data_IF_378614173666
#
_entry.id   IF_378614173666
#
_cell.length_a   1.000
_cell.length_b   1.000
_cell.length_c   1.000
_cell.angle_alpha   90.00
_cell.angle_beta   90.00
_cell.angle_gamma   90.00
#
_symmetry.space_group_name_H-M   'P 1'
#
loop_
_entity.id
_entity.type
_entity.pdbx_description
1 polymer ?
#
# COMPACT_ATOMS: atom_id res chain seq x y z
N UNK A 1 15.82 -20.04 12.88
CA UNK A 1 16.63 -19.70 13.43
C UNK A 1 16.11 -17.96 13.43
N UNK A 2 16.84 -17.22 14.74
CA UNK A 2 16.68 -15.18 14.46
C UNK A 2 17.35 -15.62 14.83
N UNK A 3 18.36 -13.88 14.56
CA UNK A 3 19.69 -13.33 14.96
C UNK A 3 18.99 -11.72 14.80
N UNK A 4 19.82 -11.30 15.31
CA UNK A 4 19.68 -9.56 15.46
C UNK A 4 20.91 -9.14 15.93
N UNK A 5 21.64 -8.23 14.99
CA UNK A 5 23.06 -8.10 15.37
C UNK A 5 23.18 -6.44 16.53
N UNK A 6 23.51 -6.00 16.71
CA UNK A 6 24.03 -4.82 17.54
C UNK A 6 23.84 -3.56 16.81
N UNK A 7 23.87 -3.45 16.02
CA UNK A 7 23.13 -2.73 14.86
C UNK A 7 21.86 -1.96 14.30
N UNK A 8 21.06 -3.65 14.88
CA UNK A 8 19.50 -3.39 14.92
C UNK A 8 19.02 -4.16 13.51
N UNK A 9 20.02 -4.86 12.67
CA UNK A 9 19.42 -5.63 11.27
C UNK A 9 19.45 -6.86 12.23
N UNK A 10 18.31 -7.77 11.66
CA UNK A 10 17.55 -8.94 12.42
C UNK A 10 17.47 -9.74 11.14
N UNK A 11 17.57 -11.26 11.30
CA UNK A 11 17.54 -11.98 10.12
C UNK A 11 16.64 -13.18 10.81
N UNK A 12 15.41 -13.68 9.98
CA UNK A 12 14.37 -14.50 10.63
C UNK A 12 14.39 -15.86 9.48
N UNK A 13 15.11 -17.22 9.60
CA UNK A 13 14.09 -18.43 8.72
C UNK A 13 13.23 -18.92 9.40
N UNK A 14 11.84 -18.97 8.95
CA UNK A 14 10.55 -18.86 9.43
C UNK A 14 10.22 -20.73 9.55
N UNK A 15 9.57 -21.32 9.81
CA UNK A 15 9.12 -22.79 9.88
C UNK A 15 8.53 -23.40 8.44
N UNK A 16 8.06 -22.40 8.01
CA UNK A 16 7.64 -22.69 6.37
C UNK A 16 8.93 -22.44 5.43
N UNK A 17 9.96 -21.94 5.57
CA UNK A 17 11.22 -22.12 4.50
C UNK A 17 11.46 -20.40 4.47
N UNK A 18 9.94 -19.43 4.65
CA UNK A 18 10.67 -18.47 4.16
C UNK A 18 11.88 -17.10 5.14
N UNK A 19 12.28 -16.37 4.45
CA UNK A 19 13.52 -15.45 4.97
C UNK A 19 12.64 -14.36 5.50
N UNK A 20 12.81 -13.86 6.35
CA UNK A 20 13.08 -12.43 6.50
C UNK A 20 14.37 -11.69 7.32
N UNK A 21 14.34 -10.62 6.40
CA UNK A 21 15.35 -9.82 7.04
C UNK A 21 14.69 -8.29 6.95
N UNK A 22 14.78 -7.60 8.02
CA UNK A 22 14.57 -6.20 8.26
C UNK A 22 15.03 -5.44 9.68
N UNK A 23 15.23 -4.41 9.82
CA UNK A 23 15.89 -4.21 10.89
C UNK A 23 14.88 -3.36 12.20
N UNK A 24 15.30 -3.21 13.39
CA UNK A 24 14.59 -2.64 14.45
C UNK A 24 15.33 -2.02 15.72
N UNK A 25 15.14 -0.88 15.89
CA UNK A 25 15.98 -0.19 17.44
C UNK A 25 15.82 -1.00 18.67
N UNK A 26 14.52 -1.64 18.30
CA UNK A 26 14.63 -2.53 19.77
C UNK A 26 14.21 -4.11 19.57
N UNK A 27 14.79 -5.02 20.51
CA UNK A 27 14.09 -6.59 20.38
C UNK A 27 12.71 -6.49 20.24
N UNK A 28 12.03 -5.45 21.36
CA UNK A 28 10.37 -5.62 20.97
C UNK A 28 9.65 -5.49 19.75
N UNK A 29 10.24 -4.12 19.28
CA UNK A 29 10.15 -3.90 17.67
C UNK A 29 9.75 -5.15 16.98
N UNK A 30 11.15 -5.58 17.09
CA UNK A 30 11.57 -7.44 15.98
C UNK A 30 11.07 -7.99 16.56
N UNK A 31 10.07 -7.85 17.12
CA UNK A 31 9.07 -9.16 18.11
C UNK A 31 7.64 -9.13 17.56
N UNK A 32 7.61 -7.32 17.47
CA UNK A 32 6.04 -7.29 16.84
C UNK A 32 6.27 -7.38 15.59
N UNK A 33 6.85 -7.23 14.45
CA UNK A 33 7.12 -7.52 13.08
C UNK A 33 7.20 -8.97 13.15
N UNK A 34 7.92 -9.86 13.95
CA UNK A 34 8.17 -11.23 13.51
C UNK A 34 6.83 -12.41 13.72
N UNK A 35 5.46 -11.40 15.00
CA UNK A 35 4.84 -12.32 14.83
C UNK A 35 3.54 -11.71 14.04
N UNK A 36 3.85 -10.64 13.14
CA UNK A 36 3.63 -10.43 11.94
C UNK A 36 3.42 -12.08 10.52
N UNK A 37 4.47 -12.47 11.00
CA UNK A 37 4.73 -13.48 9.84
C UNK A 37 4.28 -14.58 10.94
N UNK A 38 3.86 -14.72 12.02
CA UNK A 38 3.24 -15.73 13.10
C UNK A 38 4.32 -16.57 13.34
N UNK A 39 5.49 -15.82 13.64
CA UNK A 39 6.25 -16.28 14.87
C UNK A 39 5.80 -16.17 16.66
N UNK A 40 6.04 -17.16 16.82
CA UNK A 40 5.37 -17.16 18.32
C UNK A 40 6.70 -16.59 19.27
N UNK A 41 5.93 -16.35 20.40
CA UNK A 41 7.35 -15.23 21.62
C UNK A 41 8.42 -16.45 21.64
N UNK A 42 8.05 -17.48 22.25
CA UNK A 42 9.03 -18.70 22.58
C UNK A 42 9.69 -18.70 21.85
N UNK A 43 10.10 -18.26 20.00
CA UNK A 43 10.81 -18.27 19.27
C UNK A 43 11.71 -17.26 19.07
N UNK A 44 11.39 -15.97 19.75
CA UNK A 44 11.69 -14.48 19.86
C UNK A 44 13.18 -14.18 20.54
N UNK A 45 13.65 -15.74 21.66
CA UNK A 45 14.85 -15.59 22.51
C UNK A 45 15.83 -16.68 22.02
N UNK A 46 16.81 -15.76 21.86
CA UNK A 46 18.18 -16.89 21.76
C UNK A 46 19.31 -15.79 21.96
N UNK A 47 20.37 -16.69 22.02
CA UNK A 47 21.88 -16.01 22.53
C UNK A 47 22.64 -14.97 21.23
N UNK A 48 21.89 -15.19 19.75
CA UNK A 48 22.00 -14.57 18.66
C UNK A 48 21.54 -13.28 18.43
N UNK A 49 20.42 -12.66 19.58
CA UNK A 49 19.41 -11.69 19.10
C UNK A 49 20.21 -10.27 20.36
N UNK A 50 20.69 -9.38 19.84
CA UNK A 50 21.46 -8.75 20.58
C UNK A 50 19.96 -7.87 21.38
N UNK A 51 20.46 -7.62 22.62
CA UNK A 51 19.28 -6.61 23.35
C UNK A 51 19.85 -5.12 23.40
N UNK A 52 20.60 -4.81 22.45
CA UNK A 52 21.14 -3.17 22.19
C UNK A 52 20.37 -2.94 21.45
N UNK A 53 19.81 -1.49 22.36
CA UNK A 53 19.20 -0.45 21.98
C UNK A 53 19.93 0.67 21.04
N UNK A 54 19.44 0.21 19.32
CA UNK A 54 19.95 1.07 18.47
C UNK A 54 19.74 2.79 18.30
N UNK A 55 20.50 3.95 18.44
CA UNK A 55 19.89 4.76 18.08
C UNK A 55 20.58 4.67 16.47
N UNK A 56 19.96 5.52 15.53
CA UNK A 56 19.74 5.71 14.01
C UNK A 56 21.44 5.39 13.61
N UNK A 57 21.58 4.62 12.45
CA UNK A 57 22.18 5.14 11.43
C UNK A 57 21.69 5.38 10.44
N UNK A 58 21.24 6.27 9.59
CA UNK A 58 20.98 6.50 8.11
C UNK A 58 21.38 5.22 7.16
N UNK A 59 22.33 4.88 7.28
CA UNK A 59 22.77 3.79 5.74
C UNK A 59 22.37 2.81 5.78
N UNK A 60 22.04 2.07 7.40
CA UNK A 60 21.19 0.75 7.84
C UNK A 60 20.16 0.57 8.11
N UNK A 61 19.16 2.18 8.20
CA UNK A 61 17.90 2.03 8.21
C UNK A 61 17.25 1.08 7.00
N UNK A 62 18.09 1.27 5.48
CA UNK A 62 17.54 0.40 4.71
C UNK A 62 17.42 -1.15 5.14
N UNK A 63 18.32 -1.60 5.77
CA UNK A 63 18.11 -3.36 5.86
C UNK A 63 17.96 -4.34 4.76
N UNK A 64 17.95 -4.08 3.59
CA UNK A 64 16.35 -4.18 2.49
C UNK A 64 17.49 -5.41 2.17
N UNK A 65 16.90 -6.37 1.59
CA UNK A 65 17.66 -7.51 0.78
C UNK A 65 18.00 -7.32 -0.33
N UNK A 66 17.75 -5.99 -0.96
CA UNK A 66 18.59 -5.61 -2.35
C UNK A 66 19.76 -4.98 -1.90
N UNK A 67 20.04 -4.59 -0.22
CA UNK A 67 21.82 -3.69 0.07
C UNK A 67 22.27 -4.71 0.26
N UNK A 68 22.41 -5.63 -0.30
CA UNK A 68 24.03 -6.88 -0.19
C UNK A 68 24.20 -7.29 -1.47
N UNK A 69 25.67 -8.07 -1.68
CA UNK A 69 26.07 -8.64 -2.57
C UNK A 69 24.99 -9.24 -3.89
N UNK A 70 24.98 -8.95 -4.82
CA UNK A 70 23.87 -9.42 -5.68
C UNK A 70 24.01 -11.02 -5.88
N UNK A 71 24.55 -11.41 -5.95
CA UNK A 71 25.14 -12.91 -5.91
C UNK A 71 24.31 -13.34 -4.76
N UNK A 72 24.61 -12.71 -3.66
CA UNK A 72 23.92 -13.50 -2.16
C UNK A 72 22.28 -13.40 -2.51
N UNK A 73 21.88 -12.31 -3.12
CA UNK A 73 20.32 -12.47 -2.85
C UNK A 73 19.79 -12.76 -3.86
N UNK A 74 20.67 -12.90 -5.75
CA UNK A 74 20.29 -14.12 -6.89
C UNK A 74 20.11 -15.35 -6.02
N UNK A 75 20.90 -15.74 -5.56
CA UNK A 75 20.59 -17.12 -4.87
C UNK A 75 19.47 -17.45 -3.74
N UNK A 76 19.29 -16.59 -3.21
CA UNK A 76 18.06 -16.01 -2.16
C UNK A 76 17.23 -16.76 -2.81
N UNK A 77 16.61 -15.70 -3.76
CA UNK A 77 15.79 -15.05 -4.68
C UNK A 77 15.30 -16.43 -5.21
N UNK A 78 16.34 -17.26 -5.98
CA UNK A 78 16.30 -19.05 -6.62
C UNK A 78 15.81 -19.67 -5.59
N UNK A 79 16.09 -19.50 -4.43
CA UNK A 79 15.96 -20.63 -3.03
C UNK A 79 14.50 -19.87 -2.68
N UNK A 80 14.06 -18.84 -2.81
CA UNK A 80 12.65 -18.93 -2.56
C UNK A 80 11.93 -18.97 -3.52
N UNK A 81 11.73 -18.62 -5.01
CA UNK A 81 11.13 -19.14 -6.14
C UNK A 81 11.18 -20.78 -6.33
N UNK A 82 12.28 -21.71 -6.00
CA UNK A 82 11.91 -23.15 -6.00
C UNK A 82 10.94 -23.84 -5.26
N UNK A 83 10.12 -24.03 -5.75
CA UNK A 83 8.73 -24.30 -4.81
C UNK A 83 7.93 -24.58 -6.03
N UNK A 84 6.80 -25.48 -5.40
CA UNK A 84 5.59 -26.07 -6.10
C UNK A 84 4.46 -24.61 -6.38
N UNK A 85 4.99 -23.51 -6.62
CA UNK A 85 4.70 -22.76 -6.41
C UNK A 85 5.30 -22.10 -7.84
N UNK A 86 6.07 -22.39 -8.28
CA UNK A 86 6.60 -22.22 -9.74
C UNK A 86 6.21 -23.46 -10.61
N UNK A 87 5.94 -24.37 -10.19
CA UNK A 87 5.40 -25.95 -10.78
C UNK A 87 4.29 -25.12 -11.28
N UNK A 88 3.38 -24.56 -10.46
CA UNK A 88 1.97 -23.97 -10.71
C UNK A 88 1.89 -23.14 -11.53
N UNK A 89 3.10 -22.10 -11.38
CA UNK A 89 2.86 -20.91 -12.82
C UNK A 89 3.03 -21.66 -13.58
N UNK A 90 4.29 -22.21 -13.82
CA UNK A 90 4.40 -22.70 -15.64
C UNK A 90 3.44 -23.80 -15.99
N UNK A 91 2.78 -24.75 -15.37
CA UNK A 91 1.89 -25.25 -15.83
C UNK A 91 0.78 -24.03 -16.12
N UNK A 92 0.09 -23.27 -15.39
CA UNK A 92 -1.01 -22.29 -15.80
C UNK A 92 -0.55 -21.29 -16.89
N UNK A 93 0.50 -20.75 -16.90
CA UNK A 93 1.34 -20.54 -17.97
C UNK A 93 1.49 -21.20 -19.65
N UNK A 94 1.72 -22.77 -19.49
CA UNK A 94 1.44 -23.44 -21.13
C UNK A 94 -0.17 -23.40 -20.95
N UNK A 95 -0.93 -23.77 -19.99
CA UNK A 95 -2.10 -23.30 -20.38
C UNK A 95 -2.62 -22.02 -20.64
N UNK A 96 -2.30 -20.91 -19.97
CA UNK A 96 -2.88 -19.45 -20.69
C UNK A 96 -2.32 -19.52 -22.32
N UNK A 97 -0.98 -19.48 -22.63
CA UNK A 97 -0.11 -20.00 -23.71
C UNK A 97 -1.01 -20.45 -25.01
N UNK A 98 -2.03 -21.37 -24.51
CA UNK A 98 -2.70 -22.38 -25.10
C UNK A 98 -4.15 -21.65 -25.82
N UNK A 99 -4.35 -20.84 -25.03
CA UNK A 99 -6.00 -20.03 -24.93
C UNK A 99 -5.77 -18.36 -25.32
N UNK A 100 -3.99 -18.19 -25.17
CA UNK A 100 -4.19 -16.50 -26.06
C UNK A 100 -4.38 -17.07 -27.89
N UNK A 101 -4.93 -15.57 -28.66
CA UNK A 101 -5.38 -15.79 -29.86
C UNK A 101 -3.97 -15.33 -30.16
N UNK A 102 -3.42 -15.62 -31.36
CA UNK A 102 -2.42 -14.92 -32.24
C UNK A 102 -2.38 -13.88 -32.71
N UNK A 103 -3.73 -13.81 -33.32
CA UNK A 103 -3.97 -12.30 -33.97
C UNK A 103 -4.03 -11.44 -32.80
N UNK A 104 -3.24 -9.76 -33.58
CA UNK A 104 -3.34 -8.99 -32.11
C UNK A 104 -4.44 -8.44 -31.73
N UNK A 105 -6.07 -8.39 -32.89
CA UNK A 105 -7.28 -7.87 -32.63
C UNK A 105 -7.64 -9.00 -32.05
N UNK A 106 -8.17 -10.10 -32.19
CA UNK A 106 -8.67 -10.62 -31.79
C UNK A 106 -7.80 -11.40 -29.70
N UNK A 107 -6.84 -10.96 -29.52
CA UNK A 107 -5.82 -11.12 -28.36
C UNK A 107 -6.59 -9.95 -27.68
N UNK A 108 -6.64 -8.75 -28.14
CA UNK A 108 -7.20 -7.38 -27.20
C UNK A 108 -8.43 -7.65 -27.41
N UNK A 109 -9.53 -8.19 -28.17
CA UNK A 109 -10.53 -8.48 -27.67
C UNK A 109 -10.68 -9.62 -26.57
N UNK A 110 -10.41 -10.43 -26.04
CA UNK A 110 -10.19 -11.82 -25.51
C UNK A 110 -9.58 -11.11 -24.43
N UNK A 111 -8.22 -10.11 -24.41
CA UNK A 111 -8.17 -9.55 -23.14
C UNK A 111 -9.33 -8.99 -22.21
N UNK A 112 -9.94 -8.23 -23.24
CA UNK A 112 -11.04 -7.34 -22.82
C UNK A 112 -12.07 -8.05 -21.68
N UNK A 113 -12.71 -9.14 -22.47
CA UNK A 113 -13.24 -10.33 -21.90
C UNK A 113 -12.47 -10.87 -20.74
N UNK A 114 -11.62 -11.04 -20.53
CA UNK A 114 -10.89 -11.94 -19.21
C UNK A 114 -10.80 -10.36 -18.13
N UNK A 115 -10.50 -9.04 -18.56
CA UNK A 115 -10.22 -8.36 -17.87
C UNK A 115 -11.67 -7.83 -16.88
N UNK A 116 -13.04 -7.55 -17.75
CA UNK A 116 -13.90 -7.39 -17.54
C UNK A 116 -15.02 -8.09 -16.21
N UNK A 117 -15.00 -9.28 -16.21
CA UNK A 117 -15.36 -10.36 -14.63
C UNK A 117 -14.57 -9.98 -13.79
N UNK A 118 -13.18 -9.72 -13.85
CA UNK A 118 -12.49 -9.60 -12.97
C UNK A 118 -12.30 -7.85 -12.20
N UNK A 119 -12.41 -6.95 -12.87
CA UNK A 119 -12.61 -5.53 -12.73
C UNK A 119 -14.21 -5.30 -12.12
N UNK A 120 -15.44 -6.04 -12.62
CA UNK A 120 -16.46 -6.29 -11.54
C UNK A 120 -16.60 -7.13 -10.69
N UNK A 121 -15.99 -7.94 -10.48
CA UNK A 121 -15.59 -9.13 -9.18
C UNK A 121 -15.11 -8.32 -7.98
N UNK A 122 -13.64 -7.40 -8.82
CA UNK A 122 -12.78 -7.11 -7.14
C UNK A 122 -11.74 -6.01 -7.89
N UNK A 123 -13.15 -4.84 -7.90
CA UNK A 123 -12.46 -3.54 -8.07
C UNK A 123 -11.00 -3.12 -7.44
N UNK A 124 -10.28 -2.74 -7.93
CA UNK A 124 -9.15 -1.99 -6.71
C UNK A 124 -9.09 -0.69 -6.22
N UNK A 125 -9.04 -1.02 -4.69
CA UNK A 125 -8.65 -0.04 -3.75
C UNK A 125 -8.01 1.11 -4.15
N UNK A 126 -8.31 2.40 -3.59
CA UNK A 126 -7.14 3.43 -3.78
C UNK A 126 -6.15 3.30 -2.78
N UNK A 127 -6.22 3.26 -1.40
CA UNK A 127 -4.91 2.68 -0.48
C UNK A 127 -5.62 1.82 0.77
N UNK A 128 -5.05 1.03 1.01
CA UNK A 128 -5.29 0.47 2.25
C UNK A 128 -4.24 0.13 3.47
N UNK A 129 -2.67 0.92 3.15
CA UNK A 129 -1.69 0.89 4.15
C UNK A 129 -1.72 2.20 4.67
N UNK A 130 -2.32 2.43 5.93
CA UNK A 130 -2.40 3.81 6.18
C UNK A 130 -1.35 4.26 7.21
N UNK A 131 -0.08 3.59 7.68
CA UNK A 131 1.04 3.98 7.98
C UNK A 131 2.22 3.91 6.88
N UNK A 132 1.64 3.59 5.62
CA UNK A 132 2.72 3.54 4.26
C UNK A 132 2.61 4.73 3.74
N UNK A 133 3.57 5.30 3.29
CA UNK A 133 3.58 6.72 2.42
C UNK A 133 2.91 7.75 2.76
N UNK A 134 2.28 8.60 2.28
CA UNK A 134 1.36 10.32 3.12
C UNK A 134 0.04 9.84 3.10
N UNK A 135 -0.78 8.49 3.84
CA UNK A 135 -1.95 8.61 3.17
C UNK A 135 -2.52 9.03 4.46
N UNK A 136 -2.10 9.10 5.75
CA UNK A 136 -2.42 9.94 7.07
C UNK A 136 -1.97 11.20 7.28
N UNK A 137 -2.54 12.45 6.65
CA UNK A 137 -2.13 13.39 6.42
C UNK A 137 -0.97 13.58 8.17
N UNK A 138 0.09 13.90 7.55
CA UNK A 138 1.07 14.29 8.74
C UNK A 138 0.64 15.20 9.39
N UNK A 139 0.37 15.46 10.58
CA UNK A 139 -0.38 16.57 10.92
C UNK A 139 1.24 16.54 12.16
N UNK A 140 2.33 16.38 12.23
CA UNK A 140 3.50 16.83 12.80
C UNK A 140 4.82 16.14 12.51
N UNK A 141 6.42 16.26 12.85
CA UNK A 141 6.70 15.50 12.56
C UNK A 141 7.58 14.38 13.68
N UNK A 142 6.19 13.34 12.76
CA UNK A 142 6.43 12.28 13.74
C UNK A 142 7.62 11.63 13.11
N UNK A 143 8.38 10.95 13.91
CA UNK A 143 9.54 9.76 13.68
C UNK A 143 9.07 8.76 12.55
N UNK A 144 9.61 8.85 11.58
CA UNK A 144 9.10 7.92 10.67
C UNK A 144 8.93 6.31 11.73
N UNK A 145 8.28 5.29 11.90
CA UNK A 145 8.16 4.37 12.52
C UNK A 145 9.40 3.55 12.21
N UNK A 146 10.47 3.22 12.79
CA UNK A 146 12.12 3.02 12.65
C UNK A 146 12.04 1.35 12.14
N UNK A 147 10.84 0.72 12.99
CA UNK A 147 11.44 -0.62 12.01
C UNK A 147 10.88 -1.13 11.18
N UNK A 148 11.02 -2.36 10.11
CA UNK A 148 10.91 -2.42 9.12
C UNK A 148 11.29 -4.00 8.89
N UNK A 149 10.68 -4.81 7.92
CA UNK A 149 11.18 -5.98 7.43
C UNK A 149 10.33 -6.17 6.14
N UNK A 150 11.71 -7.17 5.27
CA UNK A 150 11.22 -7.30 3.70
C UNK A 150 11.17 -9.03 3.85
N UNK A 151 10.13 -9.67 2.80
CA UNK A 151 10.34 -10.97 2.86
C UNK A 151 10.16 -11.30 1.18
N UNK A 152 10.92 -12.52 0.46
CA UNK A 152 10.45 -12.94 -0.25
C UNK A 152 9.57 -14.01 -0.01
N UNK A 153 8.23 -13.97 -0.98
CA UNK A 153 7.32 -14.96 -0.59
C UNK A 153 6.39 -14.89 -2.00
N UNK A 154 5.79 -16.36 -2.55
CA UNK A 154 4.68 -16.19 -3.17
C UNK A 154 3.45 -15.98 -2.81
N UNK A 155 2.99 -14.96 -3.32
CA UNK A 155 2.03 -13.99 -3.16
C UNK A 155 0.23 -14.85 -4.29
N UNK A 156 -0.57 -15.08 -3.05
CA UNK A 156 -1.91 -15.06 -4.27
C UNK A 156 -2.23 -13.78 -4.19
N UNK A 157 -2.61 -13.36 -6.37
CA UNK A 157 -2.77 -12.51 -6.02
C UNK A 157 -4.26 -12.23 -6.04
N UNK A 158 -5.21 -12.76 -5.52
CA UNK A 158 -6.20 -12.70 -5.28
C UNK A 158 -6.11 -11.60 -4.11
N UNK A 159 -5.04 -11.82 -3.25
CA UNK A 159 -4.96 -10.95 -1.60
C UNK A 159 -3.83 -9.57 -2.08
N UNK A 160 -3.96 -8.97 -3.53
CA UNK A 160 -3.54 -8.01 -4.20
C UNK A 160 -4.81 -7.23 -4.58
N UNK A 161 -4.97 -5.93 -3.76
CA UNK A 161 -6.45 -5.08 -3.42
C UNK A 161 -6.40 -3.30 -4.17
N UNK A 162 -5.06 -3.50 -4.23
CA UNK A 162 -4.65 -1.79 -4.59
C UNK A 162 -2.93 -2.36 -5.38
N UNK A 163 -3.14 -1.54 -6.64
CA UNK A 163 -1.69 -0.75 -7.12
C UNK A 163 -1.99 0.10 -7.17
N UNK A 164 -1.19 1.15 -7.86
CA UNK A 164 -1.44 2.62 -8.68
C UNK A 164 -1.98 2.79 -9.51
N UNK A 165 -2.59 1.84 -10.32
CA UNK A 165 -3.06 2.36 -11.40
C UNK A 165 -5.01 1.72 -11.02
N UNK A 166 -6.10 2.38 -11.18
CA UNK A 166 -7.04 2.18 -10.36
C UNK A 166 -7.73 1.06 -10.90
N UNK A 167 -7.79 0.40 -12.60
CA UNK A 167 -8.70 -0.67 -13.07
C UNK A 167 -7.38 -1.46 -12.86
N UNK A 168 -7.56 -2.83 -13.30
CA UNK A 168 -6.66 -4.06 -13.70
C UNK A 168 -7.01 -3.61 -15.29
N UNK A 169 -5.72 -4.32 -15.30
CA UNK A 169 -5.28 -4.16 -17.02
C UNK A 169 -5.21 -2.80 -17.39
N UNK A 170 -5.74 -1.39 -16.97
CA UNK A 170 -5.52 -0.28 -17.58
C UNK A 170 -4.11 0.54 -16.80
N UNK A 171 -3.20 1.08 -17.99
CA UNK A 171 -2.39 2.00 -17.42
C UNK A 171 -2.24 3.27 -17.82
N UNK A 172 -2.65 4.43 -16.83
CA UNK A 172 -2.82 5.54 -17.31
C UNK A 172 -1.52 6.57 -17.27
N UNK A 173 -0.63 5.70 -17.80
CA UNK A 173 0.62 6.22 -17.45
C UNK A 173 1.13 6.98 -19.14
N UNK A 174 1.78 8.27 -19.64
CA UNK A 174 1.60 8.49 -20.93
C UNK A 174 3.22 7.77 -21.70
N UNK A 175 4.07 6.55 -20.80
CA UNK A 175 5.19 5.93 -20.86
C UNK A 175 4.61 5.05 -22.09
N UNK A 176 5.41 5.54 -23.53
CA UNK A 176 5.65 5.03 -24.50
C UNK A 176 6.12 3.67 -24.71
N UNK A 177 6.80 2.78 -23.63
CA UNK A 177 7.79 1.87 -23.34
C UNK A 177 7.20 0.48 -22.49
N UNK A 178 6.61 0.45 -21.54
CA UNK A 178 6.05 -0.50 -20.77
C UNK A 178 5.15 -1.62 -21.63
N UNK A 179 5.89 -2.82 -20.87
CA UNK A 179 4.61 -4.15 -20.93
C UNK A 179 3.02 -3.96 -20.51
N UNK A 180 2.09 -3.90 -22.14
CA UNK A 180 0.86 -3.69 -21.53
C UNK A 180 0.32 -5.40 -21.19
N UNK A 181 -0.50 -6.18 -20.89
CA UNK A 181 -0.82 -7.03 -20.74
C UNK A 181 -0.83 -7.76 -22.22
N UNK A 182 -1.13 -7.00 -23.10
CA UNK A 182 -1.05 -7.59 -24.47
C UNK A 182 0.08 -8.24 -24.63
N UNK A 183 1.32 -7.23 -24.21
CA UNK A 183 2.85 -7.19 -24.53
C UNK A 183 3.30 -8.82 -24.04
N UNK A 184 3.02 -8.70 -22.60
CA UNK A 184 3.05 -10.06 -21.91
C UNK A 184 2.39 -11.06 -22.70
N UNK A 185 1.18 -11.30 -23.22
CA UNK A 185 0.65 -12.13 -24.29
C UNK A 185 1.42 -12.65 -25.11
N UNK A 186 1.88 -11.52 -26.03
CA UNK A 186 2.90 -11.31 -27.35
C UNK A 186 4.00 -12.22 -26.81
N UNK A 187 4.69 -11.84 -25.53
CA UNK A 187 5.90 -11.94 -25.49
C UNK A 187 5.75 -13.87 -25.09
N UNK A 188 4.75 -14.19 -24.24
CA UNK A 188 4.72 -15.53 -23.76
C UNK A 188 4.30 -16.39 -25.01
N UNK A 189 3.53 -16.13 -26.43
CA UNK A 189 3.45 -16.77 -27.55
C UNK A 189 4.02 -17.29 -28.31
N UNK A 190 5.34 -15.94 -28.29
CA UNK A 190 6.68 -16.12 -29.03
C UNK A 190 7.48 -17.07 -28.40
N UNK A 191 7.57 -17.01 -27.11
CA UNK A 191 8.24 -18.08 -26.50
C UNK A 191 8.42 -19.51 -26.66
N UNK A 192 8.56 -19.97 -28.25
CA UNK A 192 8.11 -20.98 -29.10
C UNK A 192 9.11 -22.27 -28.69
N UNK A 193 10.32 -22.32 -28.18
CA UNK A 193 11.25 -23.32 -27.52
C UNK A 193 11.10 -23.64 -26.01
N UNK A 194 11.47 -24.77 -25.28
CA UNK A 194 11.26 -24.96 -24.32
C UNK A 194 12.27 -23.80 -23.16
N UNK A 195 13.41 -24.05 -23.55
CA UNK A 195 14.19 -22.93 -23.41
C UNK A 195 13.86 -22.03 -23.60
N UNK A 196 13.26 -20.81 -24.12
CA UNK A 196 12.44 -19.55 -24.27
C UNK A 196 11.35 -19.16 -23.20
N UNK A 197 10.52 -20.72 -23.01
CA UNK A 197 9.11 -20.60 -22.32
C UNK A 197 10.11 -20.68 -20.59
N UNK A 198 10.70 -21.72 -20.20
CA UNK A 198 11.78 -21.52 -18.46
C UNK A 198 11.92 -20.12 -18.61
N UNK A 199 13.15 -19.26 -19.18
CA UNK A 199 13.40 -17.77 -19.47
C UNK A 199 12.25 -16.87 -19.33
N UNK A 200 11.17 -17.30 -19.89
CA UNK A 200 9.63 -16.28 -19.42
C UNK A 200 9.37 -16.82 -18.02
N UNK A 201 9.11 -18.08 -17.48
CA UNK A 201 8.46 -18.22 -16.70
C UNK A 201 9.22 -17.78 -15.69
N UNK A 202 10.84 -18.13 -15.52
CA UNK A 202 11.59 -17.54 -14.08
C UNK A 202 11.75 -15.91 -14.54
N UNK A 203 11.44 -15.02 -15.86
CA UNK A 203 11.84 -13.68 -15.64
C UNK A 203 10.14 -12.99 -15.76
N UNK A 204 9.29 -13.83 -15.49
CA UNK A 204 7.80 -14.04 -14.93
C UNK A 204 8.19 -13.88 -13.08
N UNK A 205 8.28 -14.32 -12.82
CA UNK A 205 8.26 -15.22 -11.23
C UNK A 205 9.60 -14.04 -10.88
N UNK A 206 11.07 -14.41 -11.41
CA UNK A 206 11.92 -13.17 -10.46
C UNK A 206 12.50 -11.99 -11.15
N UNK A 207 11.72 -11.78 -12.37
CA UNK A 207 11.88 -10.66 -12.65
C UNK A 207 12.94 -10.38 -13.83
N UNK A 208 12.80 -9.90 -15.12
CA UNK A 208 13.76 -9.72 -16.04
C UNK A 208 14.62 -8.19 -15.00
N UNK A 209 15.78 -8.55 -14.93
CA UNK A 209 16.81 -7.94 -14.40
C UNK A 209 16.57 -7.81 -12.90
N UNK A 210 16.41 -9.01 -11.92
CA UNK A 210 15.70 -9.33 -10.83
C UNK A 210 15.20 -7.86 -10.18
N UNK A 211 14.24 -7.67 -10.70
CA UNK A 211 13.11 -6.19 -10.32
C UNK A 211 11.84 -7.27 -10.32
N UNK A 212 11.88 -7.37 -8.66
CA UNK A 212 10.65 -8.32 -8.19
C UNK A 212 9.73 -6.94 -8.04
N UNK A 213 7.99 -7.86 -7.92
CA UNK A 213 6.85 -7.01 -7.61
C UNK A 213 7.09 -6.71 -6.04
N UNK A 214 7.22 -5.22 -5.56
CA UNK A 214 7.20 -4.81 -4.63
C UNK A 214 5.76 -5.16 -4.31
N UNK A 215 5.33 -5.61 -2.76
CA UNK A 215 4.13 -5.13 -2.38
C UNK A 215 4.31 -4.72 -0.91
N UNK A 216 3.49 -4.03 -0.50
CA UNK A 216 3.19 -3.42 1.05
C UNK A 216 2.24 -4.80 1.52
N UNK A 217 2.75 -5.27 2.54
CA UNK A 217 1.42 -6.10 3.73
C UNK A 217 1.01 -5.37 4.56
N UNK A 218 -0.03 -5.58 4.95
CA UNK A 218 -0.93 -5.27 5.31
C UNK A 218 -2.28 -5.62 6.25
N UNK A 219 -1.67 -6.17 8.22
CA UNK A 219 -2.60 -6.81 8.21
C UNK A 219 -3.73 -6.64 8.56
N UNK A 220 -4.69 -7.82 8.55
CA UNK A 220 -6.24 -7.89 9.10
C UNK A 220 -6.58 -9.35 9.53
N UNK A 221 -7.75 -9.17 10.28
CA UNK A 221 -7.88 -10.50 11.20
C UNK A 221 -8.11 -11.84 11.12
N UNK A 222 -8.02 -12.25 9.33
CA UNK A 222 -8.20 -13.53 8.98
C UNK A 222 -6.36 -13.62 7.97
N UNK A 223 -5.75 -12.35 8.49
CA UNK A 223 -4.62 -12.80 7.20
C UNK A 223 -4.36 -11.32 6.41
N UNK A 224 -3.26 -11.16 5.76
CA UNK A 224 -2.85 -9.95 4.97
C UNK A 224 -3.48 -9.71 4.06
N UNK A 225 -3.46 -8.24 3.16
CA UNK A 225 -3.94 -8.07 2.03
C UNK A 225 -3.03 -7.06 1.38
N UNK A 226 -2.57 -7.43 -0.01
CA UNK A 226 -1.35 -6.37 -0.34
C UNK A 226 -1.48 -4.97 -1.39
N UNK A 227 -0.62 -4.21 -0.99
CA UNK A 227 -0.57 -3.22 -2.16
C UNK A 227 0.60 -2.95 -2.86
N UNK A 228 0.48 -2.95 -4.64
CA UNK A 228 1.25 -3.00 -5.07
C UNK A 228 1.86 -1.40 -5.80
N UNK A 229 2.83 -0.30 -4.88
CA UNK A 229 2.96 1.03 -5.78
C UNK A 229 3.90 1.35 -6.12
N UNK A 230 5.11 0.29 -6.78
CA UNK A 230 6.51 0.45 -7.37
C UNK A 230 6.55 -0.51 -8.17
N UNK A 231 7.52 -1.21 -8.02
CA UNK A 231 7.78 -2.07 -9.55
C UNK A 231 7.11 -3.35 -9.21
N UNK A 232 6.78 -4.16 -10.62
CA UNK A 232 5.96 -5.12 -10.95
C UNK A 232 4.61 -5.19 -10.86
N UNK A 233 4.18 -3.49 -11.06
CA UNK A 233 2.46 -3.43 -11.05
C UNK A 233 1.56 -4.17 -12.60
N UNK A 234 2.38 -4.35 -13.73
CA UNK A 234 2.08 -5.09 -14.49
C UNK A 234 2.00 -6.48 -14.25
N UNK A 235 2.84 -7.24 -13.72
CA UNK A 235 3.04 -8.87 -13.35
C UNK A 235 1.98 -8.63 -12.16
N UNK A 236 1.64 -7.85 -11.35
CA UNK A 236 0.84 -7.97 -10.64
C UNK A 236 -0.68 -7.91 -11.31
N UNK A 237 -0.73 -7.02 -11.96
CA UNK A 237 -2.19 -7.13 -13.11
C UNK A 237 -2.53 -8.54 -14.16
N UNK A 238 -1.48 -8.74 -14.34
CA UNK A 238 -1.45 -10.13 -15.42
C UNK A 238 -1.56 -11.61 -14.69
N UNK A 239 -1.11 -11.08 -13.05
CA UNK A 239 -1.38 -12.60 -12.62
C UNK A 239 -2.60 -12.45 -11.69
N UNK A 240 -3.69 -11.67 -11.14
CA UNK A 240 -4.20 -10.80 -10.89
C UNK A 240 -5.40 -11.77 -12.22
N UNK A 241 -5.29 -11.06 -13.35
CA UNK A 241 -6.43 -11.24 -14.36
C UNK A 241 -6.36 -12.73 -14.52
N UNK A 242 -5.16 -14.39 -14.39
CA UNK A 242 -5.08 -15.02 -14.92
C UNK A 242 -4.67 -16.06 -14.22
N UNK A 243 -5.26 -15.48 -12.62
CA UNK A 243 -5.04 -16.38 -11.27
C UNK A 243 -4.03 -16.69 -11.32
N UNK A 244 -2.89 -16.53 -11.74
CA UNK A 244 -1.27 -16.82 -11.59
C UNK A 244 -0.50 -16.69 -10.06
N UNK A 245 0.31 -17.46 -9.89
CA UNK A 245 1.02 -17.07 -8.51
C UNK A 245 1.83 -16.25 -8.53
N UNK A 246 2.25 -15.55 -7.66
CA UNK A 246 3.02 -14.25 -7.61
C UNK A 246 4.13 -14.09 -7.22
N UNK A 247 5.19 -14.31 -6.93
CA UNK A 247 6.85 -14.12 -6.45
C UNK A 247 6.89 -12.33 -6.29
N UNK A 248 6.95 -12.20 -4.59
CA UNK A 248 7.17 -11.15 -4.42
C UNK A 248 8.18 -11.00 -3.42
N UNK A 249 8.74 -9.19 -3.51
CA UNK A 249 9.40 -8.67 -2.14
C UNK A 249 8.29 -7.83 -1.22
N UNK A 250 7.66 -8.76 -0.24
CA UNK A 250 6.93 -8.59 0.40
C UNK A 250 7.24 -7.64 1.52
N UNK A 251 6.99 -6.55 1.73
CA UNK A 251 7.54 -5.05 2.79
C UNK A 251 6.61 -5.25 3.69
N UNK A 252 7.22 -5.31 4.97
CA UNK A 252 5.64 -5.02 6.20
C UNK A 252 5.39 -3.41 6.10
N UNK A 253 4.36 -2.98 6.49
CA UNK A 253 3.66 -1.78 6.66
C UNK A 253 4.54 -1.03 7.69
N UNK A 254 5.01 0.18 7.94
CA UNK A 254 5.40 0.48 8.99
C UNK A 254 4.94 -0.09 10.49
N UNK A 255 5.91 -0.10 11.53
CA UNK A 255 4.79 -0.16 12.98
C UNK A 255 4.06 0.79 12.85
N UNK A 256 2.54 0.95 13.81
CA UNK A 256 1.85 1.86 13.49
C UNK A 256 2.55 3.79 14.45
N UNK A 257 1.90 4.62 13.53
CA UNK A 257 2.51 5.99 14.10
C UNK A 257 1.48 6.53 14.99
N UNK A 258 1.91 7.58 15.83
CA UNK A 258 1.35 8.55 16.65
C UNK A 258 0.08 9.04 15.23
N UNK A 259 -1.29 8.88 15.68
CA UNK A 259 -1.82 9.92 15.62
C UNK A 259 -2.27 10.97 16.23
N UNK A 260 -2.39 12.06 15.76
CA UNK A 260 -2.84 13.55 15.99
C UNK A 260 -4.11 14.20 15.70
N UNK A 261 -4.43 13.87 17.27
CA UNK A 261 -6.37 14.12 17.57
C UNK A 261 -6.65 15.61 17.04
N UNK A 262 -6.81 15.98 15.72
CA UNK A 262 -7.08 17.46 15.15
C UNK A 262 -8.45 17.04 14.28
N UNK A 263 -9.27 17.67 14.88
CA UNK A 263 -10.31 18.49 14.01
C UNK A 263 -10.63 19.45 13.33
N UNK A 264 -10.63 19.81 12.30
CA UNK A 264 -11.08 21.30 11.53
C UNK A 264 -12.51 22.02 11.07
N UNK A 265 -13.01 22.33 11.69
CA UNK A 265 -14.52 22.30 12.09
C UNK A 265 -14.79 23.34 10.57
N UNK A 266 -13.91 24.44 10.55
CA UNK A 266 -14.47 25.91 9.77
C UNK A 266 -14.14 25.64 8.19
N UNK A 267 -13.32 24.13 8.00
CA UNK A 267 -13.01 24.10 6.12
C UNK A 267 -14.30 22.82 6.05
N UNK A 268 -15.37 23.83 4.91
CA UNK A 268 -16.38 23.04 4.27
C UNK A 268 -15.37 22.12 3.37
N UNK A 269 -16.51 20.40 3.62
CA UNK A 269 -15.92 19.88 2.16
C UNK A 269 -16.64 20.23 0.89
N UNK A 270 -15.94 20.30 0.06
CA UNK A 270 -17.09 20.60 -1.60
C UNK A 270 -16.90 19.28 -2.15
N UNK A 271 -18.40 18.47 -2.14
CA UNK A 271 -18.28 17.44 -2.61
C UNK A 271 -18.62 15.88 -1.86
N UNK A 272 -19.37 14.95 -2.80
CA UNK A 272 -19.99 14.15 -1.81
C UNK A 272 -19.38 13.04 -1.25
N UNK A 273 -18.26 12.90 -1.68
CA UNK A 273 -17.52 11.41 -0.92
C UNK A 273 -15.93 11.70 -1.16
N UNK A 274 -15.58 12.94 -1.07
CA UNK A 274 -13.95 13.14 -0.97
C UNK A 274 -13.92 14.71 -0.60
N UNK A 275 -13.26 15.60 -0.06
CA UNK A 275 -12.90 17.15 0.21
C UNK A 275 -13.66 16.86 1.46
N UNK A 276 -13.05 17.57 3.22
CA UNK A 276 -13.43 17.99 3.88
C UNK A 276 -13.54 17.11 5.19
N UNK A 277 -12.68 15.73 4.94
CA UNK A 277 -12.67 15.46 6.74
C UNK A 277 -11.82 15.92 7.60
N UNK A 278 -12.54 16.92 8.08
CA UNK A 278 -12.01 17.82 9.31
C UNK A 278 -12.23 17.20 10.70
N UNK A 279 -12.30 15.82 10.57
CA UNK A 279 -12.70 15.16 11.99
C UNK A 279 -12.23 13.95 11.97
N UNK A 280 -10.70 13.58 11.66
CA UNK A 280 -9.95 12.50 11.93
C UNK A 280 -9.65 12.09 13.57
N UNK A 281 -9.98 13.25 14.56
CA UNK A 281 -10.34 12.84 16.10
C UNK A 281 -11.49 11.98 16.31
N UNK A 282 -12.90 12.77 15.97
CA UNK A 282 -13.69 12.19 15.81
C UNK A 282 -14.25 11.07 15.52
N UNK A 283 -13.50 10.37 14.52
CA UNK A 283 -13.23 9.01 13.80
C UNK A 283 -13.01 8.33 14.53
N UNK A 284 -11.17 8.31 15.02
CA UNK A 284 -10.63 7.72 15.73
C UNK A 284 -10.90 7.76 17.10
N UNK A 285 -11.97 8.41 18.08
CA UNK A 285 -12.46 8.19 19.11
C UNK A 285 -13.35 7.18 19.08
N UNK A 286 -14.64 7.47 18.24
CA UNK A 286 -15.35 6.41 17.63
C UNK A 286 -15.17 4.87 17.34
N UNK A 287 -13.66 4.73 16.60
CA UNK A 287 -13.05 3.76 16.16
C UNK A 287 -12.78 2.95 18.10
N UNK A 288 -11.99 3.71 18.87
CA UNK A 288 -11.59 3.12 20.07
C UNK A 288 -12.53 3.21 21.03
N UNK A 289 -13.88 3.46 21.32
CA UNK A 289 -15.18 3.26 21.98
C UNK A 289 -15.95 1.94 21.19
N UNK A 290 -15.34 1.99 20.40
CA UNK A 290 -16.03 0.33 19.62
C UNK A 290 -15.18 -0.79 19.90
N UNK A 291 -13.91 -0.24 20.93
CA UNK A 291 -12.94 -1.44 20.78
C UNK A 291 -12.29 -1.80 19.44
N UNK A 292 -12.32 -0.83 18.49
CA UNK A 292 -11.40 -1.33 16.99
C UNK A 292 -10.18 -0.71 16.68
N UNK A 293 -9.73 0.76 17.66
CA UNK A 293 -8.61 0.76 18.10
C UNK A 293 -7.86 1.13 19.47
N UNK A 294 -7.18 0.48 19.94
CA UNK A 294 -6.66 0.67 21.14
C UNK A 294 -5.36 1.90 20.95
N UNK A 295 -4.90 2.56 22.04
CA UNK A 295 -4.01 3.73 22.13
C UNK A 295 -3.47 3.87 23.52
N UNK A 296 -1.99 3.94 23.01
CA UNK A 296 -1.41 4.29 24.78
C UNK A 296 -1.20 5.66 24.33
N UNK A 297 -1.12 6.81 25.53
CA UNK A 297 -1.48 7.83 25.58
C UNK A 297 -2.12 9.05 26.55
N UNK A 298 -1.90 9.98 26.84
CA UNK A 298 -2.78 10.54 27.86
C UNK A 298 -4.44 11.15 27.12
N UNK A 299 -5.33 10.52 27.38
CA UNK A 299 -7.08 11.10 26.85
C UNK A 299 -7.18 11.48 27.34
N UNK A 300 -6.42 12.77 28.01
CA UNK A 300 -6.90 14.46 28.14
C UNK A 300 -7.16 14.81 26.97
N UNK A 301 -8.18 15.34 26.56
CA UNK A 301 -8.74 15.84 25.38
C UNK A 301 -8.31 17.13 24.84
N UNK A 302 -7.04 17.46 24.59
CA UNK A 302 -6.80 19.05 24.41
C UNK A 302 -6.71 18.62 23.13
N UNK A 303 -6.64 19.85 21.81
CA UNK A 303 -6.86 20.10 20.55
C UNK A 303 -5.60 19.63 19.83
N UNK A 304 -4.22 18.76 20.25
CA UNK A 304 -3.35 18.44 20.07
C UNK A 304 -2.83 16.93 20.65
N UNK A 305 -4.44 16.50 21.26
CA UNK A 305 -3.47 14.94 21.96
C UNK A 305 -3.03 13.97 20.65
N UNK A 306 -2.63 13.18 21.42
CA UNK A 306 -1.21 12.38 20.89
C UNK A 306 -1.50 10.88 21.31
N UNK A 307 -2.09 10.12 20.31
CA UNK A 307 -2.13 8.70 19.89
C UNK A 307 -1.65 7.45 19.55
N UNK A 308 -0.54 6.98 20.21
CA UNK A 308 -0.41 5.88 19.26
C UNK A 308 -0.97 4.41 19.54
N UNK A 309 -1.23 4.07 18.36
CA UNK A 309 -1.60 2.53 18.18
C UNK A 309 -1.15 1.76 18.72
N UNK A 310 -1.58 0.55 20.04
CA UNK A 310 -1.14 -0.15 20.67
C UNK A 310 -2.04 -1.58 19.91
N UNK A 311 -3.62 -1.82 18.96
CA UNK A 311 -4.71 -2.79 18.45
C UNK A 311 -5.16 -1.88 17.32
N UNK A 312 -5.18 -2.39 16.69
CA UNK A 312 -6.24 -2.31 15.40
C UNK A 312 -6.88 -3.77 14.78
N UNK A 313 -7.82 -2.81 14.35
CA UNK A 313 -8.93 -4.53 13.62
C UNK A 313 -7.86 -4.63 11.78
N UNK A 314 -8.07 -3.44 11.29
CA UNK A 314 -7.18 -3.03 10.03
C UNK A 314 -6.88 -1.89 9.89
N UNK A 315 -5.78 -1.19 9.20
CA UNK A 315 -5.29 0.21 9.71
C UNK A 315 -6.08 0.83 8.79
N UNK A 316 -6.48 0.45 7.40
CA UNK A 316 -7.55 1.28 6.54
C UNK A 316 -8.92 2.09 7.42
N UNK A 317 -9.16 1.14 8.47
CA UNK A 317 -10.18 1.84 9.17
C UNK A 317 -9.87 3.14 9.59
N UNK A 318 -8.80 3.70 9.52
CA UNK A 318 -8.37 4.98 10.06
C UNK A 318 -8.58 6.21 8.95
N UNK A 319 -9.14 5.79 7.60
CA UNK A 319 -9.33 6.59 6.25
C UNK A 319 -10.92 6.88 6.64
N UNK A 320 -11.15 7.77 5.38
CA UNK A 320 -12.07 8.32 5.80
C UNK A 320 -13.50 7.30 5.40
N UNK A 321 -14.45 7.31 6.01
CA UNK A 321 -15.61 6.24 5.86
C UNK A 321 -15.74 5.58 4.14
N UNK A 322 -15.42 6.54 3.21
CA UNK A 322 -15.63 6.10 2.27
C UNK A 322 -14.65 4.68 1.66
N UNK A 323 -12.99 5.21 2.42
CA UNK A 323 -11.98 4.34 1.79
C UNK A 323 -11.88 3.47 2.53
N UNK A 324 -12.51 3.55 3.91
CA UNK A 324 -12.37 2.86 4.60
C UNK A 324 -13.48 1.36 3.94
N UNK A 325 -14.54 2.01 3.93
CA UNK A 325 -15.41 0.98 3.46
C UNK A 325 -15.07 0.21 1.79
N UNK A 326 -14.68 0.99 1.30
CA UNK A 326 -13.99 0.25 0.22
C UNK A 326 -13.52 -0.75 0.38
N UNK A 327 -11.95 -0.45 1.56
CA UNK A 327 -11.11 -1.39 1.73
C UNK A 327 -11.67 -2.28 2.84
N UNK A 328 -12.47 -2.71 3.55
CA UNK A 328 -13.63 -3.50 4.07
C UNK A 328 -14.14 -4.55 3.03
N UNK A 329 -14.72 -3.73 1.96
CA UNK A 329 -15.44 -4.72 0.62
C UNK A 329 -14.41 -5.36 -0.04
N UNK A 330 -13.32 -5.08 -0.17
CA UNK A 330 -12.10 -5.75 -0.69
C UNK A 330 -11.85 -6.63 -0.11
N UNK A 331 -11.21 -6.09 1.51
CA UNK A 331 -10.87 -7.97 2.29
C UNK A 331 -12.06 -8.95 2.77
N UNK A 332 -13.38 -8.42 2.76
CA UNK A 332 -14.08 -9.21 2.90
C UNK A 332 -14.18 -10.57 1.24
N UNK A 333 -14.01 -9.50 0.35
CA UNK A 333 -13.93 -10.52 -1.01
C UNK A 333 -12.64 -11.57 -0.74
N UNK A 334 -11.48 -11.55 -0.13
CA UNK A 334 -10.30 -12.08 0.12
C UNK A 334 -10.56 -12.98 1.48
N UNK A 335 -11.39 -12.49 2.52
CA UNK A 335 -11.91 -13.40 3.71
C UNK A 335 -12.92 -13.28 4.29
N UNK A 336 -13.88 -13.73 3.27
CA UNK A 336 -15.44 -13.40 3.59
C UNK A 336 -15.82 -14.16 4.88
N UNK A 337 -16.77 -12.70 5.87
CA UNK A 337 -16.97 -12.42 7.09
C UNK A 337 -16.11 -12.31 8.09
N UNK A 338 -14.95 -12.53 7.66
CA UNK A 338 -13.59 -12.18 8.65
C UNK A 338 -14.01 -10.92 9.77
N UNK A 339 -14.42 -9.78 8.97
CA UNK A 339 -14.51 -8.45 9.29
C UNK A 339 -15.66 -8.09 10.15
N UNK A 340 -16.60 -9.39 10.07
CA UNK A 340 -17.87 -9.06 10.56
C UNK A 340 -17.04 -9.94 12.24
N UNK A 341 -16.95 -11.16 12.06
CA UNK A 341 -16.29 -12.10 13.35
C UNK A 341 -15.83 -11.43 14.04
N UNK A 342 -14.30 -10.42 13.69
CA UNK A 342 -13.68 -9.79 14.39
C UNK A 342 -14.29 -8.76 14.92
N UNK A 343 -14.92 -7.83 14.07
CA UNK A 343 -15.51 -6.31 14.86
C UNK A 343 -16.67 -6.84 15.58
N UNK A 344 -17.76 -7.48 15.07
CA UNK A 344 -18.92 -7.93 15.75
C UNK A 344 -19.90 -7.14 14.74
N UNK A 345 -19.31 -6.19 13.83
CA UNK A 345 -20.23 -5.54 13.34
C UNK A 345 -21.38 -5.95 12.26
N UNK A 346 -22.39 -5.56 11.68
CA UNK A 346 -22.78 -6.23 10.40
C UNK A 346 -22.45 -5.15 8.98
N UNK A 347 -23.72 -4.94 8.62
CA UNK A 347 -23.90 -4.14 6.99
C UNK A 347 -22.71 -2.58 7.47
N UNK A 348 -23.03 -1.85 8.64
CA UNK A 348 -22.32 -0.50 8.66
C UNK A 348 -20.53 -0.75 8.10
N UNK A 349 -19.97 -2.06 8.34
CA UNK A 349 -19.04 -2.64 7.29
C UNK A 349 -18.58 -1.70 6.52
N UNK A 350 -19.87 -2.10 5.44
CA UNK A 350 -19.95 -1.79 3.50
C UNK A 350 -20.84 -0.60 3.30
N UNK A 351 -21.16 0.07 4.42
CA UNK A 351 -21.99 1.41 3.96
C UNK A 351 -21.12 2.50 4.23
N UNK A 352 -20.76 3.47 3.72
CA UNK A 352 -20.06 4.59 4.11
C UNK A 352 -20.86 5.80 4.86
N UNK A 353 -22.13 5.97 5.11
CA UNK A 353 -23.02 6.35 5.45
C UNK A 353 -23.52 6.32 7.08
N UNK A 354 -23.27 4.68 7.11
CA UNK A 354 -23.66 3.76 8.17
C UNK A 354 -22.40 3.87 8.88
N UNK A 355 -21.77 3.58 8.30
CA UNK A 355 -20.01 3.89 8.90
C UNK A 355 -19.61 4.90 9.78
N UNK A 356 -19.71 6.02 9.04
CA UNK A 356 -19.84 7.46 9.46
C UNK A 356 -20.57 7.60 10.45
N UNK A 357 -22.37 7.24 10.59
CA UNK A 357 -22.85 7.73 11.64
C UNK A 357 -22.55 7.03 12.93
N UNK A 358 -22.24 5.73 12.46
CA UNK A 358 -21.58 4.71 13.57
C UNK A 358 -20.40 5.26 14.88
N UNK A 359 -19.51 5.74 13.87
CA UNK A 359 -18.38 5.57 14.64
C UNK A 359 -18.15 7.88 14.65
N UNK A 360 -18.88 8.67 14.27
CA UNK A 360 -18.90 10.41 14.18
C UNK A 360 -20.43 10.56 15.06
N UNK A 361 -21.12 9.84 14.69
CA UNK A 361 -22.58 10.08 15.37
C UNK A 361 -22.75 11.47 15.28
N UNK A 362 -23.82 12.07 16.22
CA UNK A 362 -24.59 13.26 16.65
C UNK A 362 -23.39 14.28 16.79
N UNK A 363 -22.01 13.92 17.01
CA UNK A 363 -21.18 14.64 17.66
C UNK A 363 -20.50 16.24 17.13
N UNK A 364 -21.77 16.73 16.68
CA UNK A 364 -21.64 18.48 16.64
C UNK A 364 -22.32 18.33 17.83
N UNK A 365 -21.69 19.73 18.59
CA UNK A 365 -22.05 20.13 19.87
C UNK A 365 -23.81 21.06 19.47
N UNK A 366 -24.62 21.10 20.53
CA UNK A 366 -25.97 21.46 19.83
C UNK A 366 -25.65 23.06 20.54
N UNK A 367 -24.88 23.20 20.86
CA UNK A 367 -24.64 25.44 20.70
C UNK A 367 -24.33 25.36 19.22
N UNK A 368 -24.13 25.02 18.55
CA UNK A 368 -24.33 25.29 16.77
C UNK A 368 -25.65 25.25 15.96
N UNK A 369 -26.59 24.45 16.76
CA UNK A 369 -27.83 24.64 16.23
C UNK A 369 -28.49 26.18 16.30
N UNK A 370 -28.27 27.33 16.69
CA UNK A 370 -28.74 28.83 16.81
C UNK A 370 -27.98 29.34 16.57
N UNK A 371 -27.44 29.81 14.95
CA UNK A 371 -27.05 31.32 14.74
C UNK A 371 -27.55 31.07 13.55
N UNK A 372 -28.40 32.13 13.42
CA UNK A 372 -28.82 32.50 11.96
C UNK A 372 -27.55 33.14 11.11
N UNK A 373 -27.68 33.18 10.01
CA UNK A 373 -26.27 33.44 8.93
C UNK A 373 -26.09 35.34 9.37
N UNK A 374 -25.06 35.57 9.64
CA UNK A 374 -25.08 36.98 9.78
C UNK A 374 -25.66 38.32 8.60
N UNK A 375 -26.70 38.56 8.89
CA UNK A 375 -27.17 39.45 7.57
C UNK A 375 -25.71 39.82 6.25
N UNK A 376 -25.93 39.24 4.79
CA UNK A 376 -25.53 40.71 4.24
C UNK A 376 -25.84 41.57 4.64
N UNK A 377 -24.39 42.64 4.80
CA UNK A 377 -24.47 43.82 4.83
C UNK A 377 -24.69 44.38 3.09
N UNK A 378 -25.94 45.27 2.91
CA UNK A 378 -25.61 45.64 1.53
C UNK A 378 -24.20 46.83 1.41
N UNK A 379 -24.27 46.65 0.19
CA UNK A 379 -22.90 46.91 -0.38
C UNK A 379 -23.15 48.66 -0.17
N UNK A 380 -21.28 48.72 -0.56
CA UNK A 380 -20.47 50.20 -0.94
C UNK A 380 -19.61 49.87 -2.29
N UNK A 381 -19.18 50.28 -3.06
CA UNK A 381 -20.04 51.46 -3.63
C UNK A 381 -18.41 52.04 -5.06
N UNK A 382 -18.67 52.03 -6.01
CA UNK A 382 -17.36 52.09 -7.05
C UNK A 382 -16.64 53.68 -6.29
N UNK A 383 -15.44 53.25 -6.84
CA UNK A 383 -14.49 54.69 -7.70
C UNK A 383 -13.55 54.21 -8.33
N UNK A 384 -13.81 54.89 -9.59
CA UNK A 384 -13.19 54.35 -10.86
C UNK A 384 -12.14 55.68 -10.78
N UNK A 385 -10.91 56.21 -10.94
CA UNK A 385 -9.80 56.23 -12.09
C UNK A 385 -8.61 57.32 -11.89
N UNK A 386 -7.62 56.99 -12.64
CA UNK A 386 -6.88 56.50 -13.53
C UNK A 386 -5.66 56.65 -13.73
N UNK A 387 -4.60 55.93 -14.63
CA UNK A 387 -3.39 56.66 -14.85
C UNK A 387 -1.81 55.82 -15.30
N UNK A 388 -1.87 55.25 -16.92
CA UNK A 388 -1.03 54.86 -16.99
C UNK A 388 0.43 56.18 -17.86
N UNK A 389 1.62 55.45 -18.10
CA UNK A 389 1.71 54.93 -19.20
C UNK A 389 2.91 53.69 -19.27
N UNK A 390 2.76 52.91 -20.68
CA UNK A 390 3.22 52.40 -21.18
C UNK A 390 5.11 52.66 -20.89
N UNK A 391 5.98 51.23 -21.03
CA UNK A 391 6.94 51.62 -22.01
C UNK A 391 7.21 49.83 -22.57
N UNK A 392 7.85 50.09 -23.74
CA UNK A 392 7.85 48.85 -24.56
C UNK A 392 8.89 48.21 -24.63
N UNK A 393 9.61 47.35 -25.35
CA UNK A 393 10.74 46.46 -25.74
C UNK A 393 12.08 45.70 -24.95
N UNK A 394 12.48 45.06 -25.35
CA UNK A 394 14.16 44.21 -25.32
C UNK A 394 13.86 42.76 -25.33
N UNK A 395 14.22 42.36 -26.38
CA UNK A 395 14.22 41.03 -27.07
C UNK A 395 15.96 40.56 -26.22
N UNK A 396 16.35 39.41 -26.00
CA UNK A 396 17.69 39.02 -26.91
C UNK A 396 17.57 37.28 -26.11
N UNK A 397 17.91 36.56 -27.22
CA UNK A 397 18.12 35.38 -27.50
C UNK A 397 20.33 35.40 -26.96
N UNK A 398 20.48 34.23 -26.98
CA UNK A 398 21.71 33.80 -26.70
C UNK A 398 21.61 32.57 -25.96
N UNK A 399 21.61 30.91 -26.79
CA UNK A 399 22.47 30.36 -27.22
C UNK A 399 23.64 30.19 -26.38
N UNK A 400 24.09 28.86 -26.05
CA UNK A 400 25.16 28.43 -26.32
C UNK A 400 25.33 26.83 -25.67
N UNK A 401 26.04 26.31 -27.17
CA UNK A 401 26.13 24.90 -27.65
C UNK A 401 27.72 24.73 -27.46
N UNK A 402 28.40 24.02 -27.17
CA UNK A 402 29.50 23.77 -26.50
C UNK A 402 29.75 22.43 -26.25
N UNK A 403 30.04 21.19 -27.60
CA UNK A 403 30.50 19.70 -27.03
C UNK A 403 31.93 20.21 -27.35
N UNK A 404 32.82 18.79 -27.03
CA UNK A 404 34.13 18.48 -27.70
C UNK A 404 34.81 17.52 -26.23
N UNK A 405 34.66 16.37 -26.04
CA UNK A 405 35.64 15.39 -26.72
C UNK A 405 37.05 15.47 -26.07
N UNK A 406 37.20 14.03 -25.23
CA UNK A 406 38.49 13.69 -24.68
C UNK A 406 38.37 12.09 -24.85
#
# INVERSE_FOLDING_TARGET
MITRDGRGVFEAWLADGRFVRGWSPTVAEMAVILRRYGVAESELVGPEVSTVTVAEPERLRWGRLDDGEFEVWEERLRAAADGPELTRLREALLQLRSRIPADPVQRRAWLAECLAPVNAAAPQVGQVAAFHGAGVRNCGRAREAEARSECLQWVDPVAVISTLDRTWGVFDRMEKRRRSLDGFCETLLAADSEEEFEQWVEGFAMGWTLQLVELTRVEGPAGPVYMCRADGTHRAHFARVFGLPLMALVKTCPLPRELIMVDHPDRPAEGVLGEGFARYGSLWAGLRERGLLEVAGDPEFTWLASWLPTRLVGEWMLFAPADAVEANRAYDRVYPGALQAATGLGDELFDAQAWADLLIGDRVPLSWRISPPPGRKPGSGLAMTPGRPTLTFGSRLRRWVGKAVG
#
